data_IF_194906848407
#
_entry.id   IF_194906848407
#
_cell.length_a   1.000
_cell.length_b   1.000
_cell.length_c   1.000
_cell.angle_alpha   90.00
_cell.angle_beta   90.00
_cell.angle_gamma   90.00
#
_symmetry.space_group_name_H-M   'P 1'
#
loop_
_entity.id
_entity.type
_entity.pdbx_description
1 polymer ?
#
# COMPACT_ATOMS: atom_id res chain seq x y z
N UNK A 1 25.31 -22.92 -9.92
CA UNK A 1 24.21 -22.74 -9.08
C UNK A 1 24.19 -22.04 -7.61
N UNK A 2 25.13 -22.40 -6.79
CA UNK A 2 25.12 -21.60 -5.79
C UNK A 2 25.60 -20.20 -6.04
N UNK A 3 26.67 -19.49 -6.83
CA UNK A 3 27.16 -18.21 -6.87
C UNK A 3 26.15 -17.46 -7.97
N UNK A 4 25.30 -18.50 -9.08
CA UNK A 4 24.33 -17.57 -9.69
C UNK A 4 23.08 -17.31 -8.72
N UNK A 5 23.11 -18.26 -7.92
CA UNK A 5 21.54 -17.59 -7.06
C UNK A 5 21.71 -16.73 -6.02
N UNK A 6 23.35 -16.21 -5.59
CA UNK A 6 23.80 -15.34 -4.77
C UNK A 6 23.37 -14.28 -5.41
N UNK A 7 24.21 -14.47 -6.91
CA UNK A 7 24.04 -13.39 -7.20
C UNK A 7 22.31 -12.66 -8.11
N UNK A 8 21.96 -13.75 -8.53
CA UNK A 8 20.30 -13.20 -8.49
C UNK A 8 19.55 -12.31 -7.40
N UNK A 9 19.81 -13.00 -6.05
CA UNK A 9 19.08 -12.63 -5.03
C UNK A 9 19.68 -11.54 -4.71
N UNK A 10 20.78 -11.24 -4.96
CA UNK A 10 21.98 -9.46 -4.59
C UNK A 10 21.56 -9.09 -5.91
N UNK A 11 21.02 -9.21 -6.58
CA UNK A 11 20.35 -8.06 -8.17
C UNK A 11 19.17 -7.60 -7.75
N UNK A 12 18.00 -8.61 -7.28
CA UNK A 12 16.65 -8.53 -6.83
C UNK A 12 16.70 -7.56 -5.55
N UNK A 13 17.69 -7.95 -4.26
CA UNK A 13 17.16 -7.54 -3.80
C UNK A 13 17.55 -5.91 -3.73
N UNK A 14 19.16 -5.76 -4.37
CA UNK A 14 19.45 -4.22 -4.64
C UNK A 14 18.68 -3.83 -5.35
N UNK A 15 17.81 -4.51 -6.55
CA UNK A 15 16.31 -3.33 -7.52
C UNK A 15 15.51 -2.79 -6.27
N UNK A 16 14.95 -3.48 -5.41
CA UNK A 16 13.80 -3.29 -4.80
C UNK A 16 14.38 -2.05 -3.78
N UNK A 17 15.36 -3.06 -3.26
CA UNK A 17 15.83 -1.62 -2.01
C UNK A 17 16.14 -0.45 -3.05
N UNK A 18 16.64 0.00 -3.68
CA UNK A 18 17.03 1.01 -5.16
C UNK A 18 15.97 1.71 -5.48
N UNK A 19 14.69 1.22 -5.49
CA UNK A 19 13.65 1.83 -6.22
C UNK A 19 12.46 2.47 -5.09
N UNK A 20 12.79 1.19 -3.79
CA UNK A 20 12.25 1.71 -2.34
C UNK A 20 12.51 3.06 -1.79
N UNK A 21 13.81 2.90 -1.63
CA UNK A 21 14.44 4.04 -0.84
C UNK A 21 13.64 5.67 -1.36
N UNK A 22 13.81 6.08 -2.42
CA UNK A 22 13.58 7.00 -2.86
C UNK A 22 11.80 7.35 -2.47
N UNK A 23 10.72 6.44 -2.72
CA UNK A 23 9.47 6.56 -2.20
C UNK A 23 9.13 6.93 -0.71
N UNK A 24 10.21 5.55 0.29
CA UNK A 24 10.10 5.60 1.48
C UNK A 24 10.21 7.29 1.97
N UNK A 25 11.43 7.85 1.36
CA UNK A 25 11.72 9.20 1.64
C UNK A 25 10.36 10.33 1.30
N UNK A 26 10.47 10.42 -0.02
CA UNK A 26 9.39 11.30 0.03
C UNK A 26 8.23 11.02 1.02
N UNK A 27 7.90 9.91 1.28
CA UNK A 27 6.36 9.53 2.12
C UNK A 27 6.75 9.95 3.71
N UNK A 28 8.09 9.95 4.13
CA UNK A 28 8.03 10.10 5.46
C UNK A 28 8.58 11.68 5.24
N UNK A 29 8.91 12.20 3.91
CA UNK A 29 8.68 13.71 4.30
C UNK A 29 7.32 14.14 4.09
N UNK A 30 6.81 13.70 3.38
CA UNK A 30 5.08 14.03 3.27
C UNK A 30 4.51 14.16 4.94
N UNK A 31 5.10 12.76 5.26
CA UNK A 31 4.50 12.33 7.01
C UNK A 31 4.48 13.39 8.06
N UNK A 32 5.99 13.80 7.87
CA UNK A 32 6.64 14.86 8.73
C UNK A 32 6.42 16.20 8.26
N UNK A 33 5.55 17.13 7.22
CA UNK A 33 4.89 18.21 6.35
C UNK A 33 3.34 18.05 6.88
N UNK A 34 3.01 17.18 6.82
CA UNK A 34 1.89 16.45 7.80
C UNK A 34 1.75 16.57 9.20
N UNK A 35 2.42 16.33 9.16
CA UNK A 35 2.44 16.71 10.52
C UNK A 35 2.61 17.65 11.73
N UNK A 36 3.74 18.38 10.98
CA UNK A 36 4.17 20.00 11.50
C UNK A 36 2.82 21.08 10.92
N UNK A 37 2.42 20.77 9.55
CA UNK A 37 1.38 21.91 8.85
C UNK A 37 -0.34 21.45 9.26
N UNK A 38 -0.88 20.09 9.18
CA UNK A 38 -2.35 19.42 9.61
C UNK A 38 -2.24 19.79 10.73
N UNK A 39 -3.25 20.44 11.60
CA UNK A 39 -3.31 20.27 12.63
C UNK A 39 -4.73 19.27 12.82
N UNK A 40 -5.03 18.71 14.11
CA UNK A 40 -6.43 17.67 14.24
C UNK A 40 -7.80 18.35 14.20
N UNK A 41 -7.53 19.75 14.08
CA UNK A 41 -8.91 20.53 13.78
C UNK A 41 -9.19 20.78 12.34
N UNK A 42 -7.90 20.58 11.63
CA UNK A 42 -7.71 20.76 10.20
C UNK A 42 -8.60 19.24 9.42
N UNK A 43 -8.15 18.27 10.03
CA UNK A 43 -7.81 16.76 9.73
C UNK A 43 -9.83 16.68 9.67
N UNK A 44 -10.07 17.30 11.21
CA UNK A 44 -11.33 16.90 12.01
C UNK A 44 -12.84 17.78 10.38
N UNK A 45 -12.08 18.92 10.70
CA UNK A 45 -12.98 19.95 9.49
C UNK A 45 -13.22 19.41 7.62
N UNK A 46 -12.16 19.09 7.42
CA UNK A 46 -12.20 17.98 5.99
C UNK A 46 -12.12 16.76 5.71
N UNK A 47 -12.13 15.67 7.00
CA UNK A 47 -13.19 14.69 7.10
C UNK A 47 -14.21 14.72 7.54
N UNK A 48 -15.31 14.31 6.48
CA UNK A 48 -16.98 13.65 6.34
C UNK A 48 -17.66 13.49 7.44
N UNK A 49 -18.29 13.76 8.44
CA UNK A 49 -19.24 12.99 9.43
C UNK A 49 -19.57 11.46 9.27
N UNK A 50 -19.97 11.48 8.23
CA UNK A 50 -20.98 9.77 7.66
C UNK A 50 -19.92 9.09 7.21
N UNK A 51 -19.85 7.53 7.44
CA UNK A 51 -18.95 6.32 7.50
C UNK A 51 -18.91 6.38 6.23
N UNK A 52 -19.34 6.16 4.99
CA UNK A 52 -19.48 6.06 3.42
C UNK A 52 -18.77 7.22 2.75
N UNK A 53 -19.16 8.43 3.15
CA UNK A 53 -18.38 9.85 2.77
C UNK A 53 -17.20 9.86 2.92
N UNK A 54 -16.97 9.60 4.46
CA UNK A 54 -15.28 9.68 4.71
C UNK A 54 -14.60 8.74 4.20
N UNK A 55 -15.01 7.57 3.72
CA UNK A 55 -14.08 6.17 3.09
C UNK A 55 -14.12 6.55 1.69
N UNK A 56 -14.76 7.15 1.12
CA UNK A 56 -14.76 7.50 -0.60
C UNK A 56 -13.70 8.74 -0.55
N UNK A 57 -13.50 9.83 1.00
CA UNK A 57 -12.64 10.70 0.62
C UNK A 57 -11.28 9.69 0.66
N UNK A 58 -11.12 9.09 2.09
CA UNK A 58 -9.65 8.05 2.05
C UNK A 58 -9.45 7.61 0.43
N UNK A 59 -10.54 6.83 -0.15
CA UNK A 59 -10.07 6.34 -1.79
C UNK A 59 -9.65 7.29 -2.62
N UNK A 60 -10.37 8.41 -2.80
CA UNK A 60 -9.95 9.73 -3.42
C UNK A 60 -8.66 10.43 -2.90
N UNK A 61 -8.07 10.52 -1.90
CA UNK A 61 -6.70 10.46 -1.44
C UNK A 61 -5.54 10.06 -2.24
N UNK A 62 -6.22 8.51 -2.58
CA UNK A 62 -4.73 7.73 -2.67
C UNK A 62 -4.47 8.56 -4.04
N UNK A 63 -5.87 8.86 -4.93
CA UNK A 63 -4.98 9.42 -6.16
C UNK A 63 -4.63 11.17 -6.16
N UNK A 64 -4.63 11.67 -5.32
CA UNK A 64 -4.13 13.08 -5.04
C UNK A 64 -2.96 12.84 -3.99
N UNK A 65 -2.51 12.03 -3.77
CA UNK A 65 -1.25 12.22 -2.83
C UNK A 65 -0.59 10.59 -3.86
N UNK A 66 0.34 11.16 -4.74
CA UNK A 66 0.97 10.00 -5.49
C UNK A 66 2.31 9.36 -4.22
N UNK A 67 1.98 8.87 -3.66
CA UNK A 67 2.63 8.03 -2.56
C UNK A 67 2.45 6.57 -2.66
N UNK A 68 4.33 5.63 -2.83
CA UNK A 68 4.04 4.23 -3.37
C UNK A 68 3.51 3.78 -1.65
N UNK A 69 3.49 1.99 -2.50
CA UNK A 69 2.70 1.73 -0.80
C UNK A 69 4.23 1.53 0.33
N UNK A 70 5.17 1.87 0.34
CA UNK A 70 6.11 2.03 0.85
C UNK A 70 5.71 3.26 2.27
N UNK A 71 5.51 4.27 1.52
CA UNK A 71 5.45 5.54 2.22
C UNK A 71 3.85 6.08 2.17
N UNK A 72 2.98 5.58 1.66
CA UNK A 72 1.53 5.73 2.46
C UNK A 72 1.17 5.11 3.99
N UNK A 73 2.31 3.97 4.36
CA UNK A 73 2.26 3.13 5.73
C UNK A 73 2.73 4.85 6.66
N UNK A 74 3.77 5.36 6.69
CA UNK A 74 3.98 6.24 7.24
C UNK A 74 3.22 7.55 7.72
N UNK A 75 2.80 8.15 6.28
CA UNK A 75 1.62 8.83 6.21
C UNK A 75 0.18 8.85 6.60
N UNK A 76 -0.19 7.57 6.47
CA UNK A 76 -1.35 7.35 7.05
C UNK A 76 -1.02 7.30 8.60
N UNK A 77 -0.68 6.66 9.44
CA UNK A 77 0.14 6.49 10.52
C UNK A 77 -0.08 7.83 11.46
N UNK A 78 0.75 8.95 10.52
CA UNK A 78 0.49 9.89 10.65
C UNK A 78 -0.61 10.53 10.82
N UNK A 79 -1.41 10.82 9.88
CA UNK A 79 -2.63 10.82 9.99
C UNK A 79 -3.77 10.15 10.92
N UNK A 80 -3.78 9.07 11.19
CA UNK A 80 -4.58 8.83 11.91
C UNK A 80 -4.10 9.29 13.35
N UNK A 81 -2.59 9.49 13.90
CA UNK A 81 -2.82 10.33 15.13
C UNK A 81 -3.43 11.34 14.72
N UNK A 82 -3.51 12.39 13.75
CA UNK A 82 -4.41 13.94 13.73
C UNK A 82 -5.57 13.33 13.92
N UNK A 83 -6.32 11.93 14.06
CA UNK A 83 -7.95 11.86 14.01
C UNK A 83 -8.28 11.49 13.02
N UNK A 84 -7.53 10.90 11.60
CA UNK A 84 -8.23 10.17 10.38
C UNK A 84 -8.85 9.14 11.08
N UNK A 85 -10.12 9.14 10.26
CA UNK A 85 -11.33 8.14 10.74
C UNK A 85 -10.58 6.74 9.88
N UNK A 86 -10.78 5.63 10.81
CA UNK A 86 -10.35 4.67 10.44
C UNK A 86 -10.55 4.06 8.74
N UNK A 87 -12.06 3.94 8.81
CA UNK A 87 -12.23 3.61 7.63
C UNK A 87 -11.81 4.60 5.82
N UNK A 88 -11.47 5.63 6.14
CA UNK A 88 -10.67 6.36 5.60
C UNK A 88 -9.36 6.32 5.60
N UNK A 89 -8.91 6.28 6.37
CA UNK A 89 -7.39 5.76 6.46
C UNK A 89 -7.12 4.49 5.85
N UNK A 90 -7.59 3.50 6.08
CA UNK A 90 -7.45 2.14 5.36
C UNK A 90 -8.11 2.20 3.70
N UNK A 91 -8.82 2.90 3.54
CA UNK A 91 -9.27 2.53 1.89
C UNK A 91 -8.32 4.09 1.44
N UNK A 92 -7.85 5.08 2.11
CA UNK A 92 -6.53 5.58 1.47
C UNK A 92 -5.10 4.46 1.30
N UNK A 93 -5.11 3.93 2.08
CA UNK A 93 -3.71 2.96 2.60
C UNK A 93 -4.05 1.86 1.51
N UNK A 94 -5.12 1.39 0.72
CA UNK A 94 -5.02 0.62 -0.09
C UNK A 94 -5.22 1.22 -1.52
N UNK A 95 -5.74 2.11 -1.44
CA UNK A 95 -5.72 3.08 -2.78
C UNK A 95 -5.02 3.49 -3.50
N UNK A 96 -3.96 4.46 -2.20
CA UNK A 96 -2.60 5.43 -3.25
C UNK A 96 -1.77 4.63 -3.66
N UNK A 97 -0.81 3.31 -3.65
CA UNK A 97 -0.78 2.72 -4.79
C UNK A 97 -0.98 1.82 -5.80
N UNK A 98 -2.66 2.04 -6.27
CA UNK A 98 -3.34 1.43 -7.02
C UNK A 98 -3.31 3.15 -7.87
N UNK A 99 -4.36 4.05 -7.40
CA UNK A 99 -5.06 4.89 -7.85
C UNK A 99 -3.59 5.89 -8.33
N UNK A 100 -2.48 5.82 -7.58
CA UNK A 100 -1.03 6.41 -7.96
C UNK A 100 -1.26 7.00 -9.78
N UNK A 101 -1.03 8.06 -10.09
CA UNK A 101 -1.27 8.60 -11.35
C UNK A 101 0.13 7.93 -12.32
N UNK A 102 1.52 7.89 -11.36
CA UNK A 102 2.41 7.40 -12.49
C UNK A 102 2.11 5.71 -12.71
N UNK A 103 1.63 5.15 -11.90
CA UNK A 103 0.97 3.56 -11.88
C UNK A 103 -0.37 3.64 -12.76
N UNK A 104 -0.73 4.52 -12.49
CA UNK A 104 -2.11 4.75 -14.22
C UNK A 104 -1.25 4.87 -15.16
N UNK A 105 -0.42 5.95 -15.37
CA UNK A 105 0.81 6.49 -16.42
C UNK A 105 1.25 5.00 -17.19
N UNK A 106 2.11 4.11 -16.37
CA UNK A 106 2.51 2.94 -16.19
C UNK A 106 1.49 1.60 -16.75
N UNK A 107 0.29 1.77 -16.20
CA UNK A 107 -0.69 0.62 -17.21
C UNK A 107 -0.92 0.99 -18.43
N UNK A 108 -1.14 2.39 -18.53
CA UNK A 108 -1.38 2.77 -19.76
C UNK A 108 -0.28 3.18 -20.93
N UNK A 109 0.99 3.02 -20.25
CA UNK A 109 1.90 2.52 -21.19
C UNK A 109 2.22 0.97 -21.47
N UNK A 110 1.90 0.43 -20.49
CA UNK A 110 2.10 -1.17 -20.82
C UNK A 110 0.41 -1.72 -21.72
N UNK A 111 -0.49 -1.43 -21.62
CA UNK A 111 -2.20 -1.75 -21.67
C UNK A 111 -2.78 -0.70 -23.18
N UNK A 112 -2.51 0.54 -23.03
CA UNK A 112 -3.13 1.25 -23.68
C UNK A 112 -4.52 1.97 -22.80
N UNK A 113 -5.27 2.82 -23.63
CA UNK A 113 -6.46 2.76 -23.50
C UNK A 113 -7.51 1.58 -23.71
N UNK A 114 -7.42 0.88 -22.74
CA UNK A 114 -8.20 -0.21 -22.69
C UNK A 114 -8.84 -0.41 -21.17
N UNK A 115 -9.51 -1.66 -21.33
CA UNK A 115 -10.17 -2.46 -20.24
C UNK A 115 -9.47 -2.51 -18.84
N UNK A 116 -8.55 -3.22 -19.01
CA UNK A 116 -7.40 -3.42 -18.01
C UNK A 116 -7.39 -1.93 -17.34
N UNK A 117 -6.88 -0.88 -17.75
CA UNK A 117 -7.12 0.67 -17.36
C UNK A 117 -7.84 0.74 -16.18
N UNK A 118 -8.88 0.80 -16.84
CA UNK A 118 -10.41 1.31 -16.52
C UNK A 118 -10.66 0.38 -15.37
N UNK A 119 -10.66 -0.86 -15.30
CA UNK A 119 -11.12 -2.00 -14.57
C UNK A 119 -9.80 -1.68 -13.57
N UNK A 120 -8.89 -1.46 -13.47
CA UNK A 120 -7.97 -1.33 -12.24
C UNK A 120 -8.25 -0.09 -11.88
N UNK A 121 -8.48 0.79 -12.18
CA UNK A 121 -8.65 2.08 -11.58
C UNK A 121 -10.32 1.78 -10.64
N UNK A 122 -11.36 1.29 -11.18
CA UNK A 122 -12.27 1.38 -10.58
C UNK A 122 -12.58 -0.08 -9.48
N UNK A 123 -11.62 -1.17 -9.64
CA UNK A 123 -11.79 -2.20 -9.11
C UNK A 123 -11.09 -1.96 -7.99
N UNK A 124 -9.49 -1.31 -8.08
CA UNK A 124 -8.51 -0.84 -7.04
C UNK A 124 -9.60 0.27 -6.29
N UNK A 125 -10.22 1.17 -6.57
CA UNK A 125 -11.20 1.61 -5.47
C UNK A 125 -12.23 1.33 -5.09
N UNK A 126 -13.19 0.66 -5.54
CA UNK A 126 -14.03 -0.13 -5.14
C UNK A 126 -13.47 -1.27 -4.19
N UNK A 127 -12.47 -1.71 -4.23
CA UNK A 127 -11.83 -2.80 -2.67
C UNK A 127 -11.33 -1.96 -1.97
N UNK A 128 -10.39 -0.49 -2.15
CA UNK A 128 -10.30 0.22 -1.15
C UNK A 128 -11.65 0.91 -0.32
N UNK A 129 -12.33 1.13 -0.99
CA UNK A 129 -14.01 1.54 -0.40
C UNK A 129 -14.22 0.22 0.58
N UNK A 130 -14.80 -1.15 -0.23
CA UNK A 130 -15.21 -1.85 0.52
C UNK A 130 -14.53 -2.42 1.56
N UNK A 131 -13.03 -2.56 1.55
CA UNK A 131 -12.10 -2.39 3.04
C UNK A 131 -12.12 -1.64 3.72
N UNK A 132 -12.45 -0.40 3.44
CA UNK A 132 -12.47 0.32 4.67
C UNK A 132 -13.56 0.22 5.38
N UNK A 133 -14.95 0.00 4.25
CA UNK A 133 -15.86 -0.09 5.12
C UNK A 133 -16.22 -1.34 5.76
N UNK A 134 -15.64 -2.61 5.37
CA UNK A 134 -15.47 -3.25 6.62
C UNK A 134 -14.86 -3.29 7.80
N UNK A 135 -13.49 -2.45 7.65
CA UNK A 135 -13.05 -1.96 8.94
C UNK A 135 -13.76 -1.01 9.74
N UNK A 136 -14.69 -0.54 9.42
CA UNK A 136 -15.52 0.61 10.06
C UNK A 136 -16.40 0.02 10.91
N UNK A 137 -17.27 -1.44 10.21
CA UNK A 137 -18.19 -2.27 11.19
C UNK A 137 -17.40 -2.83 12.48
N UNK A 138 -16.09 -2.72 12.84
CA UNK A 138 -15.16 -3.25 13.61
C UNK A 138 -15.76 -2.60 15.19
N UNK A 139 -16.04 -2.93 16.50
CA UNK A 139 -16.16 -2.57 17.27
C UNK A 139 -15.37 -1.33 17.93
N UNK A 140 -14.18 -1.93 18.02
CA UNK A 140 -12.68 -1.11 18.40
C UNK A 140 -11.62 0.06 17.88
N UNK A 141 -12.07 1.09 16.73
CA UNK A 141 -11.21 1.56 15.84
C UNK A 141 -9.60 1.57 16.68
N UNK A 142 -9.77 2.11 17.66
CA UNK A 142 -8.80 2.47 18.50
C UNK A 142 -7.42 1.23 18.71
N UNK A 143 -8.29 0.50 19.37
CA UNK A 143 -7.53 -0.57 19.45
C UNK A 143 -6.88 -1.66 18.75
N UNK A 144 -6.77 -1.25 17.04
CA UNK A 144 -6.38 -1.90 16.08
C UNK A 144 -4.55 -1.54 15.65
N UNK A 145 -4.30 0.03 15.98
CA UNK A 145 -3.15 0.35 16.21
C UNK A 145 -2.28 -0.04 17.26
N UNK A 146 -0.80 0.45 16.94
CA UNK A 146 -0.01 -0.65 18.36
C UNK A 146 0.11 0.14 19.31
N UNK A 147 0.60 0.22 20.64
CA UNK A 147 0.32 1.66 21.70
C UNK A 147 1.49 2.57 20.93
N UNK A 148 2.93 1.83 20.53
CA UNK A 148 4.22 2.51 20.15
C UNK A 148 3.53 3.69 18.85
N UNK A 149 2.53 3.68 18.23
CA UNK A 149 2.49 3.78 17.07
C UNK A 149 1.26 4.97 16.77
N UNK A 150 0.63 5.11 18.01
CA UNK A 150 0.01 6.39 18.68
C UNK A 150 0.87 6.95 19.41
N UNK A 151 1.60 6.40 20.27
CA UNK A 151 2.42 7.25 21.34
C UNK A 151 3.04 8.27 20.39
N UNK A 152 3.21 9.89 20.56
CA UNK A 152 4.08 10.90 20.12
C UNK A 152 5.46 9.95 20.26
N UNK A 153 6.53 10.00 19.72
CA UNK A 153 7.74 9.08 19.42
C UNK A 153 8.55 10.15 20.77
N UNK A 154 8.36 9.58 21.91
CA UNK A 154 9.21 10.01 22.69
C UNK A 154 9.57 11.30 23.34
N UNK A 155 9.08 12.51 23.87
CA UNK A 155 9.21 13.65 24.45
C UNK A 155 8.60 14.65 24.47
N UNK A 156 7.29 14.87 24.37
CA UNK A 156 6.35 15.79 24.75
C UNK A 156 5.04 15.94 25.33
N UNK A 157 4.99 15.70 26.47
CA UNK A 157 4.33 16.45 27.54
C UNK A 157 4.90 17.75 27.59
N UNK A 158 4.83 18.36 26.91
CA UNK A 158 5.29 20.08 27.36
C UNK A 158 4.40 20.88 26.86
N UNK A 159 4.05 21.30 28.27
CA UNK A 159 3.30 22.44 28.51
C UNK A 159 3.58 23.21 27.41
N UNK A 160 2.58 23.65 26.30
CA UNK A 160 2.30 24.29 25.40
C UNK A 160 3.11 24.97 25.45
N UNK A 161 4.43 25.90 25.41
CA UNK A 161 4.60 27.09 25.41
C UNK A 161 3.77 27.89 24.43
N UNK A 162 2.51 28.51 25.01
CA UNK A 162 2.13 29.96 24.51
C UNK A 162 2.47 30.49 23.00
N UNK A 163 2.06 29.27 21.99
CA UNK A 163 1.95 29.99 20.53
C UNK A 163 2.95 30.88 20.01
N UNK A 164 4.46 30.25 20.45
CA UNK A 164 5.65 30.95 20.52
C UNK A 164 5.70 31.14 18.65
N UNK A 165 5.87 32.09 17.83
CA UNK A 165 5.99 32.05 16.29
C UNK A 165 7.14 31.54 16.01
N UNK A 166 7.11 30.27 16.02
CA UNK A 166 8.35 29.32 15.39
C UNK A 166 8.16 29.78 13.90
N UNK A 167 9.85 29.77 13.69
CA UNK A 167 9.91 30.66 12.38
C UNK A 167 9.68 29.55 11.21
N UNK A 168 8.94 29.97 9.71
CA UNK A 168 8.65 29.01 9.25
C UNK A 168 10.02 27.66 8.77
N UNK A 169 11.36 28.27 8.97
CA UNK A 169 12.81 27.57 9.32
C UNK A 169 12.75 26.25 10.53
N UNK A 170 12.05 26.88 11.58
CA UNK A 170 12.02 25.64 12.80
C UNK A 170 10.80 24.76 12.38
N UNK A 171 9.56 25.25 11.87
CA UNK A 171 8.83 24.40 11.19
C UNK A 171 9.26 23.00 10.39
N UNK A 172 9.98 23.92 9.13
CA UNK A 172 10.50 22.99 8.14
C UNK A 172 11.32 21.93 8.86
N UNK A 173 12.59 22.82 9.98
CA UNK A 173 13.33 21.67 10.49
C UNK A 173 13.15 20.43 11.20
N UNK A 174 11.53 20.99 12.15
CA UNK A 174 10.80 19.90 12.91
C UNK A 174 10.17 18.88 12.18
N UNK A 175 9.62 19.21 10.38
CA UNK A 175 8.93 18.52 9.96
C UNK A 175 10.21 17.61 9.17
N UNK A 176 11.41 17.81 8.71
CA UNK A 176 12.73 17.27 8.62
C UNK A 176 13.01 16.33 9.46
N UNK A 177 13.18 16.63 10.91
CA UNK A 177 13.39 15.73 11.61
C UNK A 177 12.59 14.44 12.12
N UNK A 178 11.38 14.89 11.91
CA UNK A 178 10.19 13.64 12.33
C UNK A 178 10.41 12.74 11.10
N UNK A 179 10.44 13.57 9.74
CA UNK A 179 10.44 12.68 8.49
C UNK A 179 11.74 11.45 8.76
N UNK A 180 13.31 11.91 8.85
CA UNK A 180 14.18 11.19 9.07
C UNK A 180 13.81 10.28 10.09
N UNK A 181 13.68 10.19 11.71
CA UNK A 181 13.58 9.16 12.40
C UNK A 181 12.59 8.36 11.92
N UNK A 182 11.33 9.08 11.13
CA UNK A 182 10.74 7.75 10.62
C UNK A 182 11.03 7.13 9.45
N UNK A 183 11.94 7.77 8.72
CA UNK A 183 12.56 7.05 7.33
C UNK A 183 13.27 5.72 7.87
N UNK A 184 14.36 6.32 8.87
CA UNK A 184 14.83 4.67 9.68
C UNK A 184 14.08 3.96 10.66
N UNK A 185 13.06 4.31 11.27
CA UNK A 185 11.84 3.35 11.85
C UNK A 185 11.30 2.38 10.71
N UNK A 186 11.06 2.82 9.51
CA UNK A 186 10.50 2.37 8.55
C UNK A 186 11.23 1.50 7.72
N UNK A 187 12.38 2.52 7.65
CA UNK A 187 13.83 1.23 6.97
C UNK A 187 14.36 0.14 6.78
N UNK A 188 13.85 -0.28 8.79
CA UNK A 188 14.45 -1.65 9.15
C UNK A 188 13.46 -2.48 8.56
N UNK A 189 12.48 -1.92 8.51
CA UNK A 189 11.14 -2.71 8.14
C UNK A 189 11.36 -3.06 6.11
N UNK A 190 11.67 -2.11 5.95
CA UNK A 190 11.36 -2.68 4.18
C UNK A 190 12.92 -3.20 4.16
N UNK A 191 13.72 -3.20 4.91
CA UNK A 191 15.19 -3.64 4.94
C UNK A 191 14.56 -5.41 4.32
N UNK A 192 14.51 -5.65 5.80
CA UNK A 192 13.80 -7.30 6.05
C UNK A 192 12.39 -7.59 5.05
N UNK A 193 12.10 -7.02 4.63
CA UNK A 193 11.20 -6.87 3.36
C UNK A 193 11.31 -7.07 2.01
N UNK A 194 12.54 -6.46 1.37
CA UNK A 194 13.32 -6.68 0.70
C UNK A 194 14.21 -7.92 0.39
N UNK A 195 14.81 -8.01 2.11
CA UNK A 195 15.77 -9.41 1.72
C UNK A 195 14.54 -10.92 1.85
N UNK A 196 13.39 -10.72 2.24
CA UNK A 196 12.26 -11.57 2.71
C UNK A 196 11.65 -12.03 0.60
N UNK A 197 11.46 -10.53 -0.01
CA UNK A 197 11.55 -10.96 -1.12
C UNK A 197 11.93 -11.22 -2.52
N UNK A 198 13.45 -10.69 -1.92
CA UNK A 198 14.45 -11.53 -3.00
C UNK A 198 14.79 -13.11 -2.72
N UNK A 199 14.56 -13.55 -1.49
CA UNK A 199 14.26 -14.54 -1.34
C UNK A 199 13.82 -15.79 -1.89
N UNK A 200 12.40 -15.02 -1.41
CA UNK A 200 11.32 -15.97 -2.15
C UNK A 200 10.94 -15.95 -3.83
N UNK A 201 11.96 -14.72 -4.33
CA UNK A 201 12.10 -14.64 -5.81
C UNK A 201 12.73 -15.68 -6.42
N UNK A 202 14.05 -15.62 -5.59
CA UNK A 202 14.87 -16.70 -6.31
C UNK A 202 14.76 -18.00 -6.34
N UNK A 203 13.95 -17.75 -4.69
CA UNK A 203 14.05 -19.54 -4.29
C UNK A 203 12.54 -20.59 -5.05
N UNK A 204 11.62 -19.36 -5.73
CA UNK A 204 10.47 -19.97 -5.83
C UNK A 204 10.12 -19.61 -7.64
N UNK A 205 9.98 -20.83 -8.28
CA UNK A 205 10.31 -20.98 -9.91
C UNK A 205 8.80 -20.71 -10.02
N UNK A 206 8.83 -19.68 -10.87
CA UNK A 206 7.89 -19.17 -11.90
C UNK A 206 6.91 -19.78 -12.21
N UNK A 207 7.47 -20.83 -13.03
CA UNK A 207 6.45 -21.98 -13.66
C UNK A 207 5.85 -23.20 -12.66
N UNK A 208 6.42 -23.17 -11.52
CA UNK A 208 6.09 -23.84 -10.46
C UNK A 208 3.99 -23.36 -10.67
N UNK A 209 3.52 -21.43 -10.53
CA UNK A 209 2.91 -21.22 -9.91
C UNK A 209 2.22 -21.25 -11.23
N UNK A 210 2.76 -21.21 -12.81
CA UNK A 210 1.79 -21.02 -13.73
C UNK A 210 1.19 -22.36 -14.32
N UNK A 211 1.88 -23.42 -14.01
CA UNK A 211 1.36 -24.78 -14.32
C UNK A 211 0.04 -25.01 -13.33
N UNK A 212 -0.38 -24.40 -12.60
CA UNK A 212 -1.34 -24.80 -11.73
C UNK A 212 -2.94 -23.81 -11.95
N UNK A 213 -2.68 -22.53 -13.19
CA UNK A 213 -3.12 -21.33 -13.01
C UNK A 213 -4.56 -21.87 -14.37
N UNK A 214 -5.32 -23.04 -14.29
CA UNK A 214 -6.15 -23.45 -15.10
C UNK A 214 -7.50 -23.31 -14.82
N UNK A 215 -8.29 -22.45 -15.37
CA UNK A 215 -9.80 -22.33 -14.91
C UNK A 215 -10.31 -21.25 -14.41
N UNK A 216 -11.72 -20.12 -14.10
CA UNK A 216 -11.79 -18.98 -14.14
C UNK A 216 -11.67 -18.37 -12.31
N UNK A 217 -11.09 -19.56 -11.64
CA UNK A 217 -11.11 -19.08 -10.06
C UNK A 217 -9.34 -19.41 -9.68
N UNK A 218 -8.82 -20.68 -10.00
CA UNK A 218 -7.67 -21.19 -9.81
C UNK A 218 -6.77 -19.68 -10.16
N UNK A 219 -7.11 -19.84 -11.39
CA UNK A 219 -6.23 -18.65 -12.17
C UNK A 219 -6.10 -17.33 -11.19
N UNK A 220 -6.81 -16.69 -10.89
CA UNK A 220 -7.09 -15.96 -10.08
C UNK A 220 -6.30 -15.71 -8.71
N UNK A 221 -6.54 -16.78 -8.07
CA UNK A 221 -5.49 -17.32 -6.88
C UNK A 221 -4.57 -17.37 -7.02
N UNK A 222 -3.93 -17.72 -8.11
CA UNK A 222 -2.46 -18.28 -9.06
C UNK A 222 -1.84 -16.65 -9.12
N UNK A 223 -2.45 -15.59 -9.53
CA UNK A 223 -1.97 -14.36 -10.34
C UNK A 223 -1.81 -13.71 -8.42
N UNK A 224 -2.88 -13.93 -7.38
CA UNK A 224 -2.58 -12.89 -6.57
C UNK A 224 -1.48 -13.42 -5.75
N UNK A 225 -1.41 -14.83 -5.43
CA UNK A 225 -0.08 -15.05 -4.77
C UNK A 225 0.97 -15.12 -5.87
N UNK A 226 1.39 -15.14 -7.01
CA UNK A 226 2.30 -14.20 -7.67
C UNK A 226 2.73 -13.12 -7.14
N UNK A 227 1.51 -12.03 -7.36
CA UNK A 227 1.90 -10.52 -7.06
C UNK A 227 2.06 -10.30 -5.53
N UNK A 228 1.97 -11.23 -4.40
CA UNK A 228 2.15 -11.29 -3.25
C UNK A 228 3.67 -11.59 -2.95
N UNK A 229 4.04 -12.73 -3.65
CA UNK A 229 5.03 -12.84 -3.52
C UNK A 229 6.52 -12.06 -4.24
N UNK A 230 6.22 -11.95 -5.33
CA UNK A 230 7.03 -11.34 -6.13
C UNK A 230 7.10 -9.86 -5.62
N UNK A 231 6.27 -8.83 -5.21
CA UNK A 231 6.35 -7.88 -4.41
C UNK A 231 7.45 -6.72 -5.06
N UNK A 232 6.57 -6.78 -6.44
CA UNK A 232 7.26 -6.00 -7.26
C UNK A 232 6.48 -4.90 -6.90
N UNK A 233 7.26 -3.63 -7.68
CA UNK A 233 6.96 -1.84 -7.64
C UNK A 233 5.84 -2.14 -8.54
N UNK A 234 4.55 -1.00 -8.04
CA UNK A 234 3.35 -1.12 -8.58
C UNK A 234 3.76 -0.05 -10.15
N UNK A 235 4.86 0.81 -10.29
CA UNK A 235 4.98 1.22 -11.52
C UNK A 235 5.30 0.33 -12.39
N UNK A 236 5.82 -1.08 -12.10
CA UNK A 236 6.72 -2.11 -12.96
C UNK A 236 5.54 -3.30 -13.01
N UNK A 237 4.74 -3.21 -11.99
CA UNK A 237 3.93 -5.06 -12.12
C UNK A 237 2.74 -4.85 -13.65
N UNK A 238 2.55 -3.49 -14.14
CA UNK A 238 2.13 -3.82 -15.48
C UNK A 238 2.18 -4.48 -16.77
N UNK A 239 4.08 -3.95 -16.46
CA UNK A 239 4.38 -4.74 -17.58
C UNK A 239 5.11 -6.17 -17.52
N UNK A 240 5.41 -6.45 -15.83
CA UNK A 240 5.08 -7.87 -15.70
C UNK A 240 3.96 -8.84 -16.29
N UNK A 241 3.07 -7.86 -15.74
CA UNK A 241 1.87 -8.76 -16.09
C UNK A 241 1.51 -8.90 -17.81
N UNK A 242 1.87 -7.93 -18.48
CA UNK A 242 1.65 -8.17 -19.84
C UNK A 242 2.37 -9.43 -20.38
N UNK A 243 3.19 -10.12 -19.73
CA UNK A 243 3.67 -11.42 -20.18
C UNK A 243 3.17 -12.73 -19.99
N UNK A 244 1.44 -12.60 -19.05
CA UNK A 244 0.57 -13.16 -18.87
C UNK A 244 -0.34 -12.89 -19.57
N UNK A 245 -0.28 -12.58 -20.19
CA UNK A 245 -1.87 -11.89 -21.52
C UNK A 245 -2.50 -12.94 -22.25
N UNK A 246 -1.43 -13.45 -22.47
CA UNK A 246 -2.06 -14.98 -23.48
C UNK A 246 -2.20 -16.33 -22.75
N UNK A 247 -1.70 -16.52 -21.60
CA UNK A 247 -1.65 -17.35 -20.65
C UNK A 247 -2.95 -17.49 -19.33
N UNK A 248 -3.25 -16.45 -19.28
CA UNK A 248 -4.37 -16.34 -17.80
C UNK A 248 -5.20 -15.33 -18.10
N UNK A 249 -6.76 -15.33 -18.10
CA UNK A 249 -7.91 -14.43 -18.02
C UNK A 249 -7.69 -13.17 -17.96
N UNK A 250 -8.24 -11.96 -18.29
CA UNK A 250 -8.55 -11.06 -17.88
C UNK A 250 -8.48 -10.37 -16.28
N UNK A 251 -9.44 -11.09 -15.37
CA UNK A 251 -9.74 -10.86 -14.17
C UNK A 251 -8.40 -11.37 -12.91
N UNK A 252 -7.65 -12.53 -13.94
CA UNK A 252 -6.42 -13.04 -13.24
C UNK A 252 -5.34 -12.09 -13.28
N UNK A 253 -5.70 -11.13 -14.80
CA UNK A 253 -4.28 -10.18 -14.12
C UNK A 253 -4.74 -8.58 -13.40
N UNK A 254 -6.23 -8.65 -13.92
CA UNK A 254 -6.68 -7.47 -12.59
C UNK A 254 -6.28 -8.03 -11.41
N UNK A 255 -6.51 -8.95 -11.21
CA UNK A 255 -6.62 -9.53 -9.66
C UNK A 255 -4.90 -9.32 -8.89
N UNK A 256 -3.72 -9.32 -9.64
CA UNK A 256 -2.27 -9.19 -9.60
C UNK A 256 -2.03 -7.75 -9.63
N UNK A 257 -2.68 -6.83 -10.53
CA UNK A 257 -2.68 -5.46 -10.61
C UNK A 257 -2.90 -4.42 -9.94
N UNK A 258 -4.14 -5.22 -9.13
CA UNK A 258 -4.96 -4.83 -8.14
C UNK A 258 -4.40 -4.87 -6.72
N UNK A 259 -4.28 -6.19 -6.27
CA UNK A 259 -3.77 -6.99 -5.08
C UNK A 259 -2.68 -6.70 -4.87
N UNK A 260 -1.31 -7.15 -5.70
CA UNK A 260 -0.01 -6.70 -5.23
C UNK A 260 0.38 -5.76 -4.99
N UNK A 261 -0.28 -4.78 -5.42
CA UNK A 261 -0.03 -3.13 -5.13
C UNK A 261 -0.50 -2.91 -3.71
N UNK A 262 -1.53 -3.41 -3.42
CA UNK A 262 -2.17 -3.26 -2.01
C UNK A 262 -1.53 -4.06 -0.76
N UNK A 263 -1.04 -5.61 -1.19
CA UNK A 263 -0.86 -6.26 -0.30
C UNK A 263 0.48 -7.22 -0.81
N UNK A 264 2.00 -6.93 -0.42
CA UNK A 264 2.82 -7.66 -0.92
C UNK A 264 3.34 -8.35 0.64
N UNK A 265 4.51 -8.98 0.19
CA UNK A 265 5.21 -9.44 1.29
C UNK A 265 6.08 -7.87 2.32
N UNK A 266 6.71 -7.28 1.42
CA UNK A 266 7.11 -6.08 1.72
C UNK A 266 6.08 -5.28 3.06
N UNK A 267 4.86 -4.68 2.14
CA UNK A 267 4.11 -4.09 2.75
C UNK A 267 3.73 -4.75 4.29
N UNK A 268 3.32 -6.05 3.86
CA UNK A 268 3.02 -6.72 5.07
C UNK A 268 3.60 -6.41 6.43
N UNK A 269 5.06 -7.16 6.30
CA UNK A 269 6.23 -6.74 6.98
C UNK A 269 6.11 -5.43 7.64
N UNK A 270 5.98 -4.08 7.02
CA UNK A 270 5.44 -2.64 7.44
C UNK A 270 4.28 -2.68 8.00
N UNK A 271 2.99 -3.07 7.72
CA UNK A 271 2.42 -3.03 8.25
C UNK A 271 2.45 -3.78 9.97
N UNK A 272 3.34 -4.92 9.87
CA UNK A 272 3.70 -5.40 11.31
C UNK A 272 4.07 -4.17 12.39
N UNK A 273 4.85 -3.04 11.74
CA UNK A 273 5.37 -1.82 11.99
C UNK A 273 4.01 -1.36 12.51
N UNK A 274 3.38 -1.23 12.27
CA UNK A 274 2.13 -0.12 13.16
C UNK A 274 0.88 -0.59 13.16
N UNK A 275 0.88 -1.82 13.25
CA UNK A 275 -0.74 -2.32 13.43
C UNK A 275 -0.76 -3.71 13.73
N UNK A 276 -1.16 -3.90 14.80
CA UNK A 276 -1.16 -5.32 15.87
C UNK A 276 -1.40 -6.56 14.91
N UNK A 277 -0.99 -7.94 14.73
CA UNK A 277 -0.65 -8.68 14.38
C UNK A 277 -1.83 -9.30 13.68
N UNK A 278 -3.07 -9.31 14.21
CA UNK A 278 -4.37 -9.36 14.46
C UNK A 278 -5.27 -8.46 13.19
N UNK A 279 -4.79 -7.01 12.61
CA UNK A 279 -5.20 -6.19 12.16
C UNK A 279 -4.69 -6.50 11.00
N UNK A 280 -2.98 -6.80 10.57
CA UNK A 280 -2.54 -7.11 9.43
C UNK A 280 -3.10 -8.41 8.80
N UNK A 281 -3.19 -9.31 9.66
CA UNK A 281 -3.99 -10.39 9.04
C UNK A 281 -5.93 -9.82 8.56
N UNK A 282 -6.18 -8.69 8.86
CA UNK A 282 -7.39 -8.38 8.19
C UNK A 282 -7.16 -7.84 6.72
N UNK A 283 -6.27 -6.97 7.41
CA UNK A 283 -5.69 -5.75 6.21
C UNK A 283 -4.94 -6.72 4.74
N UNK A 284 -4.39 -7.86 5.08
CA UNK A 284 -3.96 -9.15 3.96
C UNK A 284 -5.53 -9.96 3.60
N UNK A 285 -6.20 -10.56 4.61
CA UNK A 285 -7.06 -11.89 4.28
C UNK A 285 -8.52 -10.89 3.28
N UNK A 286 -9.03 -9.38 3.65
CA UNK A 286 -9.95 -8.80 3.18
C UNK A 286 -9.78 -8.29 1.34
N UNK A 287 -8.60 -7.75 1.48
CA UNK A 287 -8.58 -7.43 0.09
C UNK A 287 -8.37 -8.71 -0.68
N UNK A 288 -8.16 -9.37 -0.50
CA UNK A 288 -7.51 -10.61 -1.19
C UNK A 288 -8.92 -11.45 -1.20
N UNK A 289 -9.83 -11.30 -0.42
CA UNK A 289 -11.16 -12.25 -0.57
C UNK A 289 -12.34 -10.72 -1.73
N UNK A 290 -11.94 -9.74 -1.55
CA UNK A 290 -12.96 -8.74 -2.31
C UNK A 290 -12.09 -8.89 -3.47
N UNK A 291 -10.74 -8.44 -3.90
CA UNK A 291 -10.32 -8.89 -5.15
C UNK A 291 -10.82 -10.10 -5.67
N UNK A 292 -10.73 -11.23 -5.22
CA UNK A 292 -11.08 -12.42 -5.64
C UNK A 292 -12.29 -12.77 -6.37
N UNK A 293 -13.11 -12.00 -5.39
CA UNK A 293 -14.05 -12.46 -5.43
C UNK A 293 -14.61 -11.00 -6.77
N UNK A 294 -14.44 -9.87 -6.81
CA UNK A 294 -14.79 -9.33 -8.26
C UNK A 294 -13.71 -10.19 -9.73
N UNK A 295 -12.57 -10.56 -9.51
CA UNK A 295 -11.63 -11.18 -10.91
C UNK A 295 -12.31 -12.03 -10.76
N UNK A 296 -12.60 -13.19 -10.22
CA UNK A 296 -13.65 -14.24 -10.63
C UNK A 296 -15.08 -14.08 -11.27
N UNK A 297 -15.84 -12.66 -10.67
CA UNK A 297 -16.66 -12.22 -11.05
C UNK A 297 -16.66 -11.97 -12.43
N UNK A 298 -15.71 -10.74 -13.01
CA UNK A 298 -15.50 -10.61 -13.99
C UNK A 298 -14.87 -12.14 -15.03
N UNK A 299 -14.22 -13.31 -14.80
CA UNK A 299 -13.88 -14.00 -15.54
C UNK A 299 -14.93 -15.05 -16.02
N UNK A 300 -15.99 -15.17 -14.86
CA UNK A 300 -17.50 -15.68 -15.16
C UNK A 300 -18.91 -14.90 -16.29
N UNK A 301 -18.32 -13.84 -15.93
CA UNK A 301 -19.59 -12.85 -16.72
C UNK A 301 -18.95 -12.19 -17.77
N UNK A 302 -17.23 -11.61 -17.72
CA UNK A 302 -17.12 -10.81 -18.63
C UNK A 302 -16.65 -11.71 -19.60
N UNK A 303 -16.81 -12.26 -20.61
CA UNK A 303 -15.94 -13.41 -21.51
C UNK A 303 -15.08 -12.26 -22.05
N UNK A 304 -13.57 -12.34 -21.90
CA UNK A 304 -12.88 -11.64 -23.03
C UNK A 304 -11.93 -12.99 -23.80
#
# INVERSE_FOLDING_TARGET
MFAEEIGTFTTIFLGIFIEAVPFLLLGTVASGLVEVFVSQEDMAKMMPRKVLPATLMGGVMGFVFPVCECGVIPLTRRMFNKGLPLASGIAFLLAAPILNPVVLASTFAAYGFGVILVMRFVMGLAVAIIVGLLFSLHPRPVEMMRPQSLSPVMGGSINLPERQQASMMDRLRQAMRIAADEFFEMGRWLVIGCVLAAAMQTLVPQSTLTALGTGPVISVVVMMVLGYVLSVCSTVDAFVSLAFVNTFSTGSILSFLVFGPMVDIKSTLMYLGVFKRKYVLYIVVLPFLVTMLFAVFINLNIGW
#
